data_IF_565717948965
#
_entry.id   IF_565717948965
#
_cell.length_a   1.000
_cell.length_b   1.000
_cell.length_c   1.000
_cell.angle_alpha   90.00
_cell.angle_beta   90.00
_cell.angle_gamma   90.00
#
_symmetry.space_group_name_H-M   'P 1'
#
loop_
_entity.id
_entity.type
_entity.pdbx_description
1 polymer ?
#
# COMPACT_ATOMS: atom_id res chain seq x y z
N UNK A 1 -13.87 -37.30 -23.43
CA UNK A 1 -14.27 -36.82 -22.54
C UNK A 1 -13.88 -35.61 -21.67
N UNK A 2 -14.06 -34.33 -21.68
CA UNK A 2 -13.62 -33.39 -20.40
C UNK A 2 -12.44 -33.59 -19.61
N UNK A 3 -11.85 -32.92 -19.57
CA UNK A 3 -11.54 -31.37 -19.50
C UNK A 3 -11.05 -31.41 -17.64
N UNK A 4 -9.92 -31.49 -17.68
CA UNK A 4 -9.20 -30.73 -16.22
C UNK A 4 -8.39 -30.15 -16.11
N UNK A 5 -8.30 -29.06 -16.53
CA UNK A 5 -7.29 -28.11 -16.51
C UNK A 5 -7.41 -27.43 -15.03
N UNK A 6 -5.85 -27.23 -14.15
CA UNK A 6 -5.62 -26.90 -13.37
C UNK A 6 -6.42 -26.17 -12.62
N UNK A 7 -7.34 -25.53 -12.08
CA UNK A 7 -8.34 -24.49 -11.54
C UNK A 7 -6.14 -23.75 -10.24
N UNK A 8 -6.04 -22.83 -10.81
CA UNK A 8 -5.39 -21.96 -9.66
C UNK A 8 -6.80 -21.82 -8.93
N UNK A 9 -6.51 -22.80 -7.53
CA UNK A 9 -7.27 -22.34 -6.49
C UNK A 9 -6.13 -21.19 -6.09
N UNK A 10 -6.92 -20.23 -5.83
CA UNK A 10 -6.69 -18.65 -5.65
C UNK A 10 -6.54 -18.91 -3.61
N UNK A 11 -5.65 -19.50 -3.07
CA UNK A 11 -5.26 -19.52 -2.08
C UNK A 11 -5.81 -18.02 -1.97
N UNK A 12 -6.69 -17.36 -0.80
CA UNK A 12 -6.68 -15.86 -0.22
C UNK A 12 -5.42 -15.17 -0.46
N UNK A 13 -4.98 -14.59 -1.20
CA UNK A 13 -3.41 -14.34 -1.14
C UNK A 13 -3.04 -13.71 -0.16
N UNK A 14 -2.47 -14.09 0.63
CA UNK A 14 -1.36 -14.10 1.70
C UNK A 14 -0.69 -12.59 1.08
N UNK A 15 -1.21 -11.36 1.38
CA UNK A 15 -1.04 -10.16 0.77
C UNK A 15 0.44 -9.57 1.02
N UNK A 16 1.47 -10.15 0.61
CA UNK A 16 2.56 -9.67 1.27
C UNK A 16 3.01 -8.70 0.09
N UNK A 17 2.42 -8.63 -1.12
CA UNK A 17 3.01 -7.25 -1.61
C UNK A 17 1.03 -6.87 -2.24
N UNK A 18 0.89 -5.78 -2.33
CA UNK A 18 -0.25 -4.95 -3.51
C UNK A 18 0.10 -3.96 -3.68
N UNK A 19 -0.20 -3.87 -4.93
CA UNK A 19 0.32 -2.19 -6.10
C UNK A 19 -1.15 -1.81 -5.95
N UNK A 20 -1.57 -0.28 -5.45
CA UNK A 20 -2.18 0.05 -5.45
C UNK A 20 -1.83 1.66 -6.16
N UNK A 21 -2.74 2.77 -6.73
CA UNK A 21 -2.67 3.81 -6.90
C UNK A 21 -3.30 5.04 -5.81
N UNK A 22 -2.33 5.72 -5.55
CA UNK A 22 -2.56 7.36 -4.90
C UNK A 22 -3.85 7.67 -5.44
N UNK A 23 -4.99 8.06 -5.02
CA UNK A 23 -6.01 9.02 -5.30
C UNK A 23 -6.12 10.25 -4.65
N UNK A 24 -5.44 10.56 -3.40
CA UNK A 24 -5.88 11.41 -2.15
C UNK A 24 -4.91 11.32 -1.29
N UNK A 25 -3.61 12.26 -0.94
CA UNK A 25 -2.69 12.69 0.51
C UNK A 25 -3.19 13.80 0.85
N UNK A 26 -3.75 13.71 2.26
CA UNK A 26 -3.69 14.41 3.48
C UNK A 26 -2.76 14.37 4.69
N UNK A 27 -2.24 15.85 4.57
CA UNK A 27 -1.15 16.09 5.55
C UNK A 27 -1.96 16.68 7.04
N UNK A 28 -1.29 15.81 7.69
CA UNK A 28 -1.89 15.96 8.90
C UNK A 28 -0.93 16.90 9.93
N UNK A 29 -1.47 18.22 11.20
CA UNK A 29 -0.59 18.94 11.45
C UNK A 29 0.63 18.30 12.51
N UNK A 30 0.20 17.10 12.68
CA UNK A 30 1.17 16.38 13.70
C UNK A 30 2.54 15.55 13.04
N UNK A 31 2.30 15.92 11.75
CA UNK A 31 3.12 15.85 10.91
C UNK A 31 3.05 14.60 9.93
N UNK A 32 1.85 13.67 10.61
CA UNK A 32 1.62 12.24 10.34
C UNK A 32 0.93 12.80 8.52
N UNK A 33 0.86 11.62 7.56
CA UNK A 33 -0.38 12.04 6.34
C UNK A 33 -1.22 10.85 6.13
N UNK A 34 -1.89 10.73 5.59
CA UNK A 34 -2.80 9.75 5.40
C UNK A 34 -3.11 9.46 4.05
N UNK A 35 -2.93 8.53 2.82
CA UNK A 35 -2.89 7.77 1.64
C UNK A 35 -3.96 7.29 1.70
N UNK A 36 -4.84 7.48 0.66
CA UNK A 36 -6.16 7.43 0.18
C UNK A 36 -5.20 6.76 -1.15
N UNK A 37 -5.51 4.98 -0.97
CA UNK A 37 -5.57 4.21 -2.29
C UNK A 37 -7.10 4.34 -3.41
N UNK A 38 -6.67 3.76 -4.24
CA UNK A 38 -7.56 3.41 -5.58
C UNK A 38 -8.44 2.02 -4.74
N UNK A 39 -7.81 1.09 -4.37
CA UNK A 39 -8.63 0.25 -3.66
C UNK A 39 -9.49 0.78 -2.46
N UNK A 40 -9.79 2.01 -2.13
CA UNK A 40 -10.58 2.54 -1.12
C UNK A 40 -9.69 2.12 0.10
N UNK A 41 -8.66 1.85 -0.01
CA UNK A 41 -7.77 1.54 1.62
C UNK A 41 -7.15 2.92 1.74
N UNK A 42 -7.10 3.25 2.86
CA UNK A 42 -6.50 3.89 3.85
C UNK A 42 -5.13 3.54 4.64
N UNK A 43 -4.36 4.93 4.26
CA UNK A 43 -3.18 4.44 5.17
C UNK A 43 -2.28 5.15 5.96
N UNK A 44 -2.20 5.47 6.75
CA UNK A 44 -1.83 6.58 7.81
C UNK A 44 -0.20 6.09 7.49
N UNK A 45 0.90 7.09 7.29
CA UNK A 45 2.37 6.88 7.35
C UNK A 45 2.93 7.66 8.74
N UNK A 46 3.01 7.23 10.06
CA UNK A 46 3.40 7.95 10.77
C UNK A 46 4.57 9.08 10.50
N UNK A 47 5.41 8.08 9.78
CA UNK A 47 6.79 9.53 9.40
C UNK A 47 6.64 10.34 9.32
N UNK A 48 7.14 11.72 9.95
CA UNK A 48 6.98 12.70 9.92
C UNK A 48 8.24 13.55 9.03
N UNK A 49 7.94 13.63 7.62
CA UNK A 49 9.19 13.46 6.72
C UNK A 49 8.76 13.66 5.13
N UNK A 50 8.95 14.62 4.76
CA UNK A 50 8.98 14.93 2.94
C UNK A 50 9.84 14.00 1.93
N UNK A 51 10.26 12.67 2.82
CA UNK A 51 10.94 11.63 2.23
C UNK A 51 9.54 10.83 1.12
N UNK A 52 10.04 10.43 0.42
CA UNK A 52 9.48 9.99 -0.83
C UNK A 52 8.17 10.74 -1.69
N UNK A 53 8.61 11.87 -2.35
CA UNK A 53 7.20 12.09 -3.06
C UNK A 53 6.14 11.19 -3.08
N UNK A 54 5.10 11.45 -2.75
CA UNK A 54 3.99 10.73 -2.81
C UNK A 54 2.84 11.84 -3.20
N UNK A 55 2.40 11.83 -4.36
CA UNK A 55 1.18 12.76 -4.95
C UNK A 55 -0.04 12.15 -5.40
N UNK A 56 -1.37 12.13 -5.88
CA UNK A 56 -2.47 12.02 -6.28
C UNK A 56 -1.81 11.65 -7.52
N UNK A 57 -2.36 10.33 -7.60
CA UNK A 57 -2.04 9.52 -9.45
C UNK A 57 -0.39 8.53 -9.11
N UNK A 58 0.15 8.61 -8.27
CA UNK A 58 1.42 7.87 -8.10
C UNK A 58 1.10 6.50 -7.99
N UNK A 59 1.77 5.50 -8.15
CA UNK A 59 1.30 3.81 -8.00
C UNK A 59 2.65 3.78 -7.32
N UNK A 60 2.21 3.00 -5.58
CA UNK A 60 2.76 2.62 -4.83
C UNK A 60 2.63 1.25 -4.15
N UNK A 61 3.90 0.45 -3.92
CA UNK A 61 3.69 -0.94 -3.50
C UNK A 61 3.55 -0.93 -2.14
N UNK A 62 2.36 -1.53 -1.40
CA UNK A 62 2.42 -1.78 0.13
C UNK A 62 2.72 -3.49 -0.15
N UNK A 63 3.93 -3.19 0.80
CA UNK A 63 4.48 -4.40 1.68
C UNK A 63 4.54 -4.71 2.78
N UNK A 64 4.05 -6.42 3.30
CA UNK A 64 4.09 -6.07 4.49
C UNK A 64 5.26 -6.66 4.97
N UNK A 65 5.57 -6.03 6.24
CA UNK A 65 6.86 -6.33 6.90
C UNK A 65 6.67 -6.93 8.39
N UNK A 66 7.17 -7.07 8.78
CA UNK A 66 7.34 -8.22 9.80
C UNK A 66 6.27 -7.87 10.77
N UNK A 67 5.48 -8.87 11.83
CA UNK A 67 5.31 -7.85 13.04
C UNK A 67 3.77 -6.44 12.97
N UNK A 68 2.89 -7.41 11.35
CA UNK A 68 1.82 -6.25 11.63
C UNK A 68 1.91 -4.64 11.04
N UNK A 69 3.16 -4.33 10.51
CA UNK A 69 3.58 -3.31 10.13
C UNK A 69 3.57 -3.53 8.42
N UNK A 70 3.53 -2.19 7.99
CA UNK A 70 3.37 -2.45 6.17
C UNK A 70 4.55 -0.97 6.06
N UNK A 71 4.97 -1.45 4.71
CA UNK A 71 6.05 -0.74 4.44
C UNK A 71 5.59 0.06 2.46
N UNK A 72 5.02 0.79 2.29
CA UNK A 72 4.82 1.26 1.04
C UNK A 72 5.94 2.08 0.17
N UNK A 73 6.30 1.32 -0.29
CA UNK A 73 7.45 1.81 -1.63
C UNK A 73 6.94 2.58 -2.58
N UNK A 74 7.50 3.85 -3.03
CA UNK A 74 7.21 4.66 -3.96
C UNK A 74 7.61 4.41 -5.14
N UNK A 75 7.32 4.46 -6.39
CA UNK A 75 7.51 4.20 -7.59
C UNK A 75 8.94 4.73 -7.83
N UNK A 76 9.18 5.77 -6.95
CA UNK A 76 10.63 6.36 -6.57
C UNK A 76 11.59 5.20 -5.79
N UNK A 77 11.77 3.97 -5.46
CA UNK A 77 12.21 3.14 -4.14
C UNK A 77 12.06 3.72 -3.01
N UNK A 78 11.46 4.32 -2.84
CA UNK A 78 11.42 4.96 -1.47
C UNK A 78 10.45 4.02 -0.61
N UNK A 79 10.93 3.46 0.57
CA UNK A 79 10.26 2.77 1.26
C UNK A 79 9.92 3.37 2.47
N UNK A 80 8.72 3.66 2.73
CA UNK A 80 7.88 4.66 3.80
C UNK A 80 6.96 3.68 4.95
N UNK A 81 7.01 3.97 5.92
CA UNK A 81 6.15 2.56 7.17
C UNK A 81 4.53 3.47 6.95
N UNK A 82 3.88 2.34 6.50
CA UNK A 82 2.07 3.03 6.72
C UNK A 82 1.92 1.91 7.73
N UNK A 83 0.82 2.47 8.38
CA UNK A 83 -0.16 1.53 9.16
C UNK A 83 -1.63 1.43 8.35
N UNK A 84 -2.35 0.55 8.35
CA UNK A 84 -4.05 0.49 7.35
C UNK A 84 -4.72 1.12 8.86
N UNK A 85 -5.60 2.13 8.18
CA UNK A 85 -6.45 2.67 9.20
C UNK A 85 -7.78 1.97 8.99
N UNK A 86 -8.14 1.74 7.83
CA UNK A 86 -9.28 1.54 6.98
C UNK A 86 -9.11 0.56 5.57
#
# INVERSE_FOLDING_TARGET
EFGAAPRPGGEPARVERLSARVVAVDYHRDGTRTVALDSRQRWLLPEPGSRGHLGEGDVVQLRRASMGSFMLVTAGGVALRARRIE
#
